data_IF_697894100041
#
_entry.id   IF_697894100041
#
_cell.length_a   1.000
_cell.length_b   1.000
_cell.length_c   1.000
_cell.angle_alpha   90.00
_cell.angle_beta   90.00
_cell.angle_gamma   90.00
#
_symmetry.space_group_name_H-M   'P 1'
#
loop_
_entity.id
_entity.type
_entity.pdbx_description
1 polymer ?
#
# COMPACT_ATOMS: atom_id res chain seq x y z
N UNK A 1 3.07 21.09 -1.59
CA UNK A 1 3.17 20.72 -0.03
C UNK A 1 2.75 21.80 0.58
N UNK A 2 3.13 22.47 0.47
CA UNK A 2 2.34 24.08 1.27
C UNK A 2 1.19 24.12 1.53
N UNK A 3 0.60 24.01 0.03
CA UNK A 3 -1.28 23.56 0.08
C UNK A 3 -1.68 22.53 0.94
N UNK A 4 -0.99 21.29 1.09
CA UNK A 4 -1.08 20.41 1.87
C UNK A 4 -1.44 20.52 3.58
N UNK A 5 -0.11 21.46 3.69
CA UNK A 5 0.03 21.43 5.13
C UNK A 5 -0.72 22.58 5.68
N UNK A 6 -0.97 23.65 4.55
CA UNK A 6 -2.10 24.66 5.01
C UNK A 6 -3.48 24.63 5.22
N UNK A 7 -3.94 23.20 5.21
CA UNK A 7 -4.63 22.47 5.20
C UNK A 7 -5.30 21.97 6.67
N UNK A 8 -3.62 21.70 6.92
CA UNK A 8 -3.59 20.81 8.28
C UNK A 8 -3.50 21.77 9.53
N UNK A 9 -2.76 22.77 9.35
CA UNK A 9 -2.29 23.77 10.52
C UNK A 9 -3.82 24.54 11.28
N UNK A 10 -4.53 24.91 10.65
CA UNK A 10 -5.96 25.20 11.61
C UNK A 10 -6.10 24.32 12.65
N UNK A 11 -6.23 22.87 12.41
CA UNK A 11 -6.63 21.66 12.85
C UNK A 11 -6.09 21.86 14.28
N UNK A 12 -5.07 22.76 15.07
CA UNK A 12 -4.54 22.39 16.17
C UNK A 12 -5.36 22.81 17.46
N UNK A 13 -6.34 23.68 17.47
CA UNK A 13 -7.70 23.77 17.47
C UNK A 13 -9.15 23.02 17.43
N UNK A 14 -9.08 22.05 16.83
CA UNK A 14 -10.06 20.83 16.62
C UNK A 14 -10.28 20.34 17.79
N UNK A 15 -11.32 19.98 18.31
CA UNK A 15 -11.78 19.65 18.96
C UNK A 15 -11.71 17.30 18.74
N UNK A 16 -11.87 17.14 17.56
CA UNK A 16 -10.94 15.79 16.92
C UNK A 16 -9.52 15.43 16.98
N UNK A 17 -9.46 14.78 18.05
CA UNK A 17 -7.92 14.37 18.31
C UNK A 17 -7.06 14.02 17.16
N UNK A 18 -7.75 13.17 16.21
CA UNK A 18 -7.34 12.55 15.31
C UNK A 18 -6.72 13.49 14.13
N UNK A 19 -7.28 14.74 13.64
CA UNK A 19 -7.06 15.77 13.37
C UNK A 19 -5.99 16.76 14.51
N UNK A 20 -6.48 17.02 15.55
CA UNK A 20 -5.37 17.64 16.46
C UNK A 20 -3.79 17.37 16.78
N UNK A 21 -3.65 15.88 16.66
CA UNK A 21 -2.53 15.69 16.99
C UNK A 21 -1.17 16.17 15.95
N UNK A 22 -1.51 15.54 14.07
CA UNK A 22 -0.65 16.08 13.08
C UNK A 22 -0.51 17.75 13.27
N UNK A 23 -1.70 18.03 13.74
CA UNK A 23 -1.21 19.82 13.26
C UNK A 23 -0.49 20.45 14.36
N UNK A 24 -0.62 19.75 15.73
CA UNK A 24 0.11 20.11 16.85
C UNK A 24 1.81 19.38 16.35
N UNK A 25 1.84 18.29 15.88
CA UNK A 25 3.57 17.78 15.45
C UNK A 25 3.74 18.94 14.13
N UNK A 26 2.87 19.16 13.28
CA UNK A 26 3.28 20.31 12.07
C UNK A 26 3.86 21.18 13.12
N UNK A 27 2.60 22.28 13.67
CA UNK A 27 3.58 23.15 14.35
C UNK A 27 5.21 23.36 14.67
N UNK A 28 4.93 22.23 15.79
CA UNK A 28 6.26 22.02 16.49
C UNK A 28 7.63 22.07 16.40
N UNK A 29 7.08 20.91 14.59
CA UNK A 29 8.65 20.78 13.82
C UNK A 29 8.88 22.38 13.14
N UNK A 30 7.64 23.06 12.91
CA UNK A 30 7.78 24.17 12.10
C UNK A 30 8.20 25.40 12.87
N UNK A 31 8.17 25.60 14.94
CA UNK A 31 8.64 26.39 15.70
C UNK A 31 10.18 26.04 15.88
N UNK A 32 10.52 24.61 15.63
CA UNK A 32 11.87 24.36 15.41
C UNK A 32 12.63 24.67 14.02
N UNK A 33 11.89 24.71 13.00
CA UNK A 33 12.80 25.50 11.98
C UNK A 33 12.88 26.82 12.13
N UNK A 34 11.84 27.90 12.28
CA UNK A 34 12.08 29.51 12.96
C UNK A 34 13.23 29.35 14.01
N UNK A 35 13.13 28.44 15.02
CA UNK A 35 14.15 28.41 15.88
C UNK A 35 15.66 28.66 15.67
N UNK A 36 16.01 27.77 14.95
CA UNK A 36 17.08 26.52 14.22
C UNK A 36 17.24 27.42 12.82
N UNK A 37 16.74 28.25 12.12
CA UNK A 37 16.64 29.20 11.30
C UNK A 37 16.84 28.22 9.95
N UNK A 38 15.88 26.97 9.83
CA UNK A 38 16.05 26.22 8.93
C UNK A 38 15.24 26.43 8.10
N UNK A 39 15.42 26.15 6.75
CA UNK A 39 14.57 26.62 5.96
C UNK A 39 13.50 25.37 5.74
N UNK A 40 11.98 25.86 5.73
CA UNK A 40 11.24 24.61 5.36
C UNK A 40 11.14 24.19 4.13
N UNK A 41 11.73 23.34 3.99
CA UNK A 41 12.00 22.53 3.08
C UNK A 41 10.93 21.20 2.91
N UNK A 42 10.75 20.50 1.94
CA UNK A 42 10.27 18.77 1.76
C UNK A 42 11.43 18.05 2.63
N UNK A 43 12.70 18.13 2.58
CA UNK A 43 13.57 17.21 2.87
C UNK A 43 13.89 17.62 4.67
N UNK A 44 13.72 18.52 4.87
CA UNK A 44 13.41 19.01 5.94
C UNK A 44 12.64 18.76 6.66
N UNK A 45 11.43 18.94 6.39
CA UNK A 45 10.35 18.11 6.95
C UNK A 45 10.45 16.44 6.99
N UNK A 46 10.54 16.15 5.98
CA UNK A 46 11.22 14.30 6.18
C UNK A 46 12.09 14.70 7.36
N UNK A 47 13.47 14.90 7.60
CA UNK A 47 14.32 14.68 8.07
C UNK A 47 13.88 14.80 9.47
N UNK A 48 12.85 15.52 10.03
CA UNK A 48 12.66 16.38 11.28
C UNK A 48 11.49 15.08 11.45
N UNK A 49 10.57 14.81 10.71
CA UNK A 49 9.43 13.92 11.51
C UNK A 49 9.91 12.32 11.40
N UNK A 50 11.39 11.84 10.50
CA UNK A 50 11.49 10.61 10.59
C UNK A 50 12.37 10.60 11.77
N UNK A 51 13.10 11.48 12.20
CA UNK A 51 13.64 11.59 13.50
C UNK A 51 12.93 12.13 14.58
N UNK A 52 11.79 12.18 14.89
CA UNK A 52 10.78 12.10 15.67
C UNK A 52 9.69 10.34 15.68
N UNK A 53 10.13 9.82 14.78
CA UNK A 53 9.34 8.63 14.10
C UNK A 53 10.17 7.67 15.04
N UNK A 54 11.55 7.62 14.29
CA UNK A 54 12.79 7.12 15.28
C UNK A 54 12.95 7.25 17.08
N UNK A 55 12.58 8.46 17.41
CA UNK A 55 12.92 8.56 18.79
C UNK A 55 11.26 8.25 19.25
N UNK A 56 9.99 7.62 18.89
CA UNK A 56 9.04 7.31 19.60
C UNK A 56 8.94 6.06 19.44
N UNK A 57 9.75 5.13 18.40
CA UNK A 57 9.99 3.84 18.42
C UNK A 57 10.73 3.53 19.14
N UNK A 58 11.77 4.02 19.61
CA UNK A 58 13.05 3.77 20.64
C UNK A 58 12.66 3.71 21.96
N UNK A 59 11.57 4.63 22.47
CA UNK A 59 11.18 5.25 23.19
C UNK A 59 10.08 4.24 24.25
N UNK A 60 9.73 3.06 22.67
CA UNK A 60 8.56 1.95 22.74
C UNK A 60 7.23 3.21 23.27
N UNK A 61 6.98 3.95 22.60
CA UNK A 61 5.49 5.12 23.01
C UNK A 61 5.22 4.54 21.57
N UNK A 62 4.63 3.28 21.49
CA UNK A 62 4.19 2.96 20.64
C UNK A 62 2.57 2.59 20.52
N UNK A 63 1.64 3.72 20.93
CA UNK A 63 0.47 3.74 20.73
C UNK A 63 -0.32 4.20 20.04
N UNK A 64 -1.35 3.67 19.62
CA UNK A 64 -2.61 4.26 19.00
C UNK A 64 -3.67 4.52 18.91
N UNK A 65 -3.84 5.09 20.30
CA UNK A 65 -5.05 5.46 20.45
C UNK A 65 -5.13 7.01 19.69
N UNK A 66 -6.61 7.15 20.17
CA UNK A 66 -6.99 8.76 19.00
C UNK A 66 -5.80 10.22 19.48
N UNK A 67 -4.98 10.26 18.89
CA UNK A 67 -4.19 11.63 19.29
C UNK A 67 -2.97 11.33 19.77
N UNK A 68 -2.80 10.21 19.21
CA UNK A 68 -1.10 9.61 19.91
C UNK A 68 -0.38 10.30 18.35
N UNK A 69 1.25 10.19 18.78
CA UNK A 69 2.37 10.76 18.16
C UNK A 69 2.13 9.87 16.67
N UNK A 70 2.42 8.32 16.82
CA UNK A 70 3.09 7.60 15.77
C UNK A 70 2.04 7.86 14.74
N UNK A 71 0.33 7.87 14.86
CA UNK A 71 -0.65 7.39 13.64
C UNK A 71 0.05 9.11 12.69
N UNK A 72 0.48 10.36 13.95
CA UNK A 72 0.49 11.47 13.22
C UNK A 72 1.55 11.85 12.61
N UNK A 73 2.51 11.19 13.27
CA UNK A 73 3.97 11.09 12.58
C UNK A 73 3.54 9.96 10.88
N UNK A 74 3.26 9.31 10.99
CA UNK A 74 2.94 7.95 9.74
C UNK A 74 1.80 9.00 8.88
N UNK A 75 0.86 10.05 9.19
CA UNK A 75 0.22 10.85 8.36
C UNK A 75 1.11 11.85 7.77
N UNK A 76 1.82 12.77 8.41
CA UNK A 76 2.71 13.81 7.75
C UNK A 76 3.82 13.11 7.04
N UNK A 77 4.51 12.37 7.36
CA UNK A 77 5.56 11.72 6.85
C UNK A 77 5.06 10.98 5.25
N UNK A 78 3.67 10.42 4.61
CA UNK A 78 3.09 10.35 3.56
C UNK A 78 2.64 10.97 2.86
N UNK A 79 2.19 12.41 3.75
CA UNK A 79 2.14 13.83 3.35
C UNK A 79 3.19 14.09 2.53
N UNK A 80 4.42 14.34 2.96
CA UNK A 80 5.23 14.86 2.92
C UNK A 80 6.17 14.10 1.73
N UNK A 81 6.05 12.66 1.68
CA UNK A 81 7.01 12.09 0.91
C UNK A 81 6.69 12.23 -0.63
N UNK A 82 5.12 12.86 -1.26
CA UNK A 82 5.66 12.64 -2.52
C UNK A 82 6.17 13.64 -3.44
N UNK A 83 6.67 14.97 -2.40
CA UNK A 83 7.56 16.25 -2.72
C UNK A 83 8.65 16.11 -2.56
N UNK A 84 9.26 14.61 -1.97
CA UNK A 84 10.87 14.29 -2.18
C UNK A 84 11.60 14.15 -3.50
N UNK A 85 12.51 14.14 -3.61
CA UNK A 85 13.59 14.17 -4.70
C UNK A 85 13.94 12.94 -4.66
N UNK A 86 13.57 12.20 -5.55
CA UNK A 86 13.92 10.43 -5.68
C UNK A 86 15.72 10.02 -4.73
N UNK A 87 16.55 10.61 -4.93
CA UNK A 87 17.54 10.69 -4.40
C UNK A 87 17.53 10.21 -3.38
N UNK A 88 16.68 11.23 -2.28
CA UNK A 88 16.59 11.38 -0.85
C UNK A 88 15.54 10.22 -0.14
N UNK A 89 15.12 9.78 -0.91
CA UNK A 89 14.47 8.25 -0.46
C UNK A 89 15.20 7.13 -0.68
N UNK A 90 16.22 6.98 -1.73
CA UNK A 90 16.83 6.02 -1.70
C UNK A 90 17.73 6.01 -0.90
N UNK A 91 18.59 6.79 -0.63
CA UNK A 91 19.87 7.35 0.68
C UNK A 91 18.91 6.99 1.79
N UNK A 92 17.59 7.15 1.86
CA UNK A 92 17.13 6.82 3.31
C UNK A 92 16.11 5.53 3.03
N UNK A 93 16.51 4.64 2.48
CA UNK A 93 15.54 3.68 2.06
C UNK A 93 15.80 2.70 3.29
N UNK A 94 16.78 2.50 3.94
CA UNK A 94 16.98 1.15 4.68
C UNK A 94 16.68 1.56 5.83
N UNK A 95 17.01 3.29 6.37
CA UNK A 95 16.31 3.80 7.73
C UNK A 95 14.82 3.58 8.06
N UNK A 96 14.02 4.37 6.35
CA UNK A 96 12.59 3.92 6.53
C UNK A 96 11.94 2.47 6.74
N UNK A 97 12.73 1.38 5.34
CA UNK A 97 12.46 0.29 5.92
C UNK A 97 12.76 -0.27 7.19
N UNK A 98 13.40 -0.18 8.18
CA UNK A 98 13.46 -0.34 9.40
C UNK A 98 12.50 0.08 10.40
N UNK A 99 12.32 1.64 10.39
CA UNK A 99 11.44 2.08 11.16
C UNK A 99 10.07 1.34 10.70
N UNK A 100 9.65 1.51 9.33
CA UNK A 100 7.93 1.40 8.90
C UNK A 100 7.50 0.06 9.25
N UNK A 101 8.86 -0.65 8.36
CA UNK A 101 8.50 -2.66 8.14
C UNK A 101 7.65 -3.09 9.50
N UNK A 102 8.52 -2.81 10.35
CA UNK A 102 8.01 -3.74 11.73
C UNK A 102 6.59 -3.59 12.10
N UNK A 103 5.91 -1.99 11.68
CA UNK A 103 4.75 -1.26 12.04
C UNK A 103 3.54 -2.69 11.87
N UNK A 104 4.24 -2.76 10.85
CA UNK A 104 2.45 -3.40 9.97
C UNK A 104 2.09 -4.43 10.88
N UNK A 105 2.02 -5.32 11.68
CA UNK A 105 1.95 -6.16 12.70
C UNK A 105 0.46 -5.52 13.95
N UNK A 106 1.06 -4.48 13.92
CA UNK A 106 0.58 -3.06 14.95
C UNK A 106 -0.72 -2.43 14.17
N UNK A 107 -0.06 -2.38 12.96
CA UNK A 107 -0.72 -1.35 12.16
C UNK A 107 -2.17 -1.87 11.60
N UNK A 108 -1.87 -3.02 11.48
CA UNK A 108 -3.54 -4.14 11.07
C UNK A 108 -4.87 -3.34 12.60
N UNK A 109 -4.34 -3.10 13.16
CA UNK A 109 -5.31 -2.56 14.89
C UNK A 109 -6.06 -1.09 14.41
N UNK A 110 -5.16 -0.11 13.17
CA UNK A 110 -5.50 1.27 13.06
C UNK A 110 -5.34 1.60 12.00
N UNK A 111 -6.39 1.15 11.53
CA UNK A 111 -6.88 1.66 9.73
C UNK A 111 -6.34 2.51 9.15
N UNK A 112 -6.63 3.78 9.68
CA UNK A 112 -5.97 4.86 9.41
C UNK A 112 -4.92 5.36 9.23
N UNK A 113 -3.80 4.82 10.34
CA UNK A 113 -2.53 4.57 9.94
C UNK A 113 -1.71 3.82 8.99
N UNK A 114 -2.44 2.74 8.56
CA UNK A 114 -2.02 1.60 7.77
C UNK A 114 -2.32 2.13 6.79
N UNK A 115 -3.43 2.90 6.21
CA UNK A 115 -3.17 4.01 5.02
C UNK A 115 -2.56 4.83 4.53
N UNK A 116 -1.92 5.52 5.85
CA UNK A 116 -0.94 6.49 5.81
C UNK A 116 0.30 5.91 5.27
N UNK A 117 0.63 4.68 5.92
CA UNK A 117 2.11 3.91 5.56
C UNK A 117 1.37 3.23 4.54
N UNK A 118 0.61 2.65 3.86
CA UNK A 118 0.05 2.45 2.72
C UNK A 118 0.78 3.84 1.58
N UNK A 119 0.10 4.45 1.43
CA UNK A 119 0.61 6.06 0.71
C UNK A 119 2.30 6.09 1.01
N UNK A 120 2.91 6.27 1.97
CA UNK A 120 4.03 6.44 1.86
C UNK A 120 5.19 5.21 0.90
N UNK A 121 4.80 3.62 1.12
CA UNK A 121 4.86 2.82 0.34
C UNK A 121 4.67 2.95 -0.84
N UNK A 122 4.07 3.70 -1.27
CA UNK A 122 3.89 4.28 -3.08
C UNK A 122 4.49 4.84 -3.78
N UNK A 123 4.84 5.75 -2.67
CA UNK A 123 6.57 6.94 -3.25
C UNK A 123 7.91 6.06 -3.13
N UNK A 124 7.91 4.85 -1.60
CA UNK A 124 9.13 4.57 -1.77
C UNK A 124 9.53 3.51 -2.98
N UNK A 125 8.17 3.06 -3.52
CA UNK A 125 8.04 1.98 -4.64
C UNK A 125 8.38 2.52 -5.65
N UNK A 126 8.34 3.70 -6.19
CA UNK A 126 8.21 4.65 -7.07
C UNK A 126 9.07 4.95 -7.66
N UNK A 127 10.07 5.29 -6.11
CA UNK A 127 11.21 5.90 -6.09
C UNK A 127 12.38 4.99 -6.74
N UNK A 128 12.31 3.38 -6.25
CA UNK A 128 13.30 2.41 -6.18
C UNK A 128 14.07 2.15 -7.73
N UNK A 129 14.61 1.94 -8.11
CA UNK A 129 15.52 1.65 -9.17
C UNK A 129 15.42 -0.36 -9.09
N UNK A 130 15.60 -1.04 -10.20
CA UNK A 130 15.79 -2.49 -10.30
C UNK A 130 16.35 -3.05 -9.36
N UNK A 131 17.62 -2.49 -8.66
CA UNK A 131 18.81 -3.42 -7.95
C UNK A 131 17.85 -3.43 -6.34
N UNK A 132 17.28 -2.02 -6.21
CA UNK A 132 16.54 -1.66 -4.88
C UNK A 132 14.89 -2.59 -4.41
N UNK A 133 14.60 -2.83 -5.79
CA UNK A 133 13.41 -3.49 -5.83
C UNK A 133 13.37 -4.53 -5.12
N UNK A 134 14.33 -5.56 -5.90
CA UNK A 134 15.14 -6.79 -5.72
C UNK A 134 15.79 -6.94 -4.33
N UNK A 135 16.15 -6.02 -3.43
CA UNK A 135 16.79 -6.24 -2.19
C UNK A 135 15.57 -7.19 -1.45
N UNK A 136 16.18 -8.58 -0.42
CA UNK A 136 15.31 -8.85 0.48
C UNK A 136 13.90 -8.19 1.21
N UNK A 137 14.53 -7.28 1.92
CA UNK A 137 13.82 -6.32 2.88
C UNK A 137 12.66 -5.39 1.89
N UNK A 138 13.05 -5.15 1.01
CA UNK A 138 11.74 -4.34 0.00
C UNK A 138 10.82 -5.29 -0.31
N UNK A 139 11.24 -6.61 -0.99
CA UNK A 139 10.27 -7.68 -0.96
C UNK A 139 9.44 -8.40 -0.30
N UNK A 140 10.51 -8.36 1.22
CA UNK A 140 9.48 -8.90 1.94
C UNK A 140 8.16 -8.31 2.68
N UNK A 141 8.88 -6.35 2.57
CA UNK A 141 7.82 -5.73 2.66
C UNK A 141 6.47 -5.81 1.70
N UNK A 142 6.90 -5.75 0.02
CA UNK A 142 5.70 -5.98 -0.71
C UNK A 142 4.83 -7.17 -0.88
N UNK A 143 5.72 -8.18 -0.21
CA UNK A 143 4.59 -8.97 0.29
C UNK A 143 4.03 -8.98 0.82
N UNK A 144 4.10 -8.13 2.44
CA UNK A 144 2.92 -8.09 3.36
C UNK A 144 2.07 -7.00 2.76
N UNK A 145 2.12 -5.76 1.81
CA UNK A 145 1.13 -5.23 1.31
C UNK A 145 0.29 -6.16 0.59
N UNK A 146 0.77 -7.30 -0.15
CA UNK A 146 0.14 -8.18 -1.14
C UNK A 146 -0.97 -9.28 0.26
N UNK A 147 -0.72 -9.58 1.18
CA UNK A 147 -1.31 -9.86 2.64
C UNK A 147 -2.33 -9.23 2.19
N UNK A 148 -2.19 -7.61 2.44
CA UNK A 148 -3.33 -6.35 2.87
C UNK A 148 -4.41 -6.27 1.71
N UNK A 149 -3.98 -6.54 0.34
CA UNK A 149 -4.77 -6.95 -1.12
C UNK A 149 -6.44 -7.19 -0.67
N UNK A 150 -6.48 -8.82 0.38
CA UNK A 150 -7.37 -9.10 0.52
C UNK A 150 -7.38 -8.76 2.04
N UNK A 151 -7.71 -8.06 2.91
CA UNK A 151 -7.81 -7.27 4.32
C UNK A 151 -9.55 -7.48 4.29
N UNK A 152 -10.53 -7.45 5.26
CA UNK A 152 -11.77 -7.60 4.93
C UNK A 152 -12.37 -6.32 5.07
N UNK A 153 -11.76 -5.16 5.38
CA UNK A 153 -11.74 -3.74 5.28
C UNK A 153 -11.75 -3.26 4.69
N UNK A 154 -12.51 -2.98 3.70
CA UNK A 154 -12.98 -2.10 2.58
C UNK A 154 -12.22 -1.17 1.88
N UNK A 155 -12.00 0.11 2.94
CA UNK A 155 -10.92 1.04 2.64
C UNK A 155 -9.43 0.54 2.53
N UNK A 156 -9.38 -0.50 3.37
CA UNK A 156 -7.85 -1.04 3.90
C UNK A 156 -7.02 -1.84 2.40
N UNK A 157 -7.95 -2.72 2.33
CA UNK A 157 -7.74 -3.46 0.94
C UNK A 157 -7.74 -2.70 -0.37
N UNK A 158 -8.94 -1.31 -0.83
CA UNK A 158 -8.54 -0.77 -1.72
C UNK A 158 -7.01 0.09 -1.60
N UNK A 159 -7.00 0.27 -0.31
CA UNK A 159 -5.45 1.35 -0.59
C UNK A 159 -4.50 0.60 -1.12
N UNK A 160 -4.26 -0.80 -0.64
CA UNK A 160 -3.15 -1.74 -0.67
C UNK A 160 -3.43 -2.12 -2.26
N UNK A 161 -4.57 -2.21 -2.85
CA UNK A 161 -5.03 -3.05 -4.06
C UNK A 161 -4.56 -1.58 -4.96
N UNK A 162 -4.51 -0.14 -4.69
CA UNK A 162 -4.09 0.79 -5.68
C UNK A 162 -2.84 0.45 -5.59
N UNK A 163 -1.82 0.50 -4.52
CA UNK A 163 -0.71 0.81 -4.74
C UNK A 163 -0.39 -0.53 -5.30
N UNK A 164 -0.33 -1.27 -5.20
CA UNK A 164 0.34 -2.23 -5.86
C UNK A 164 -0.11 -2.35 -7.32
N UNK A 165 -1.99 -1.77 -8.09
CA UNK A 165 -1.66 -1.27 -9.47
C UNK A 165 -0.87 -0.17 -9.79
N UNK A 166 -0.57 0.52 -9.08
CA UNK A 166 0.12 1.60 -9.35
C UNK A 166 1.69 1.38 -9.53
N UNK A 167 1.96 0.38 -8.66
CA UNK A 167 3.65 0.31 -9.28
C UNK A 167 3.95 -0.95 -10.20
N UNK A 168 2.48 -1.82 -10.27
CA UNK A 168 3.14 -2.30 -11.45
C UNK A 168 2.54 -1.79 -13.05
N UNK A 169 1.91 -0.83 -13.09
CA UNK A 169 1.70 0.04 -14.10
C UNK A 169 3.39 1.11 -14.64
N UNK A 170 4.17 0.96 -13.54
CA UNK A 170 5.13 2.26 -13.31
C UNK A 170 6.59 1.07 -13.29
N UNK A 171 6.63 0.54 -14.22
CA UNK A 171 7.82 -0.04 -14.08
C UNK A 171 9.26 0.31 -14.66
N UNK A 172 9.97 0.65 -13.51
CA UNK A 172 11.47 0.93 -13.31
C UNK A 172 11.97 0.96 -14.73
N UNK A 173 12.54 2.08 -15.41
CA UNK A 173 12.78 1.83 -16.67
C UNK A 173 14.54 1.39 -17.03
N UNK A 174 14.71 0.38 -17.94
CA UNK A 174 14.21 0.24 -19.43
C UNK A 174 13.44 -1.02 -19.66
N UNK A 175 12.77 -1.33 -18.09
CA UNK A 175 12.05 -2.34 -17.94
C UNK A 175 10.42 -2.32 -18.45
N UNK A 176 10.04 -3.11 -19.01
CA UNK A 176 8.40 -3.37 -19.97
C UNK A 176 7.51 -4.18 -18.84
N UNK A 177 8.22 -4.74 -17.77
CA UNK A 177 7.16 -5.70 -17.22
C UNK A 177 7.96 -5.13 -15.69
N UNK A 178 6.84 -4.88 -14.62
CA UNK A 178 7.61 -4.76 -12.78
C UNK A 178 8.36 -5.78 -12.32
N UNK A 179 9.30 -5.66 -11.82
CA UNK A 179 10.12 -7.26 -10.96
C UNK A 179 9.27 -8.15 -9.89
N UNK A 180 8.16 -7.32 -9.82
CA UNK A 180 6.91 -7.85 -8.19
C UNK A 180 6.04 -8.31 -9.42
N UNK A 181 5.75 -8.33 -10.83
CA UNK A 181 4.55 -8.97 -11.24
C UNK A 181 4.29 -10.45 -11.33
N UNK A 182 5.87 -11.11 -11.17
CA UNK A 182 6.23 -12.43 -10.87
C UNK A 182 5.58 -12.80 -9.08
N UNK A 183 5.98 -12.47 -8.15
CA UNK A 183 5.74 -11.83 -7.16
C UNK A 183 4.44 -12.10 -6.98
N UNK A 184 3.75 -11.07 -7.30
CA UNK A 184 1.98 -10.79 -7.28
C UNK A 184 1.31 -12.35 -7.75
N UNK A 185 1.87 -12.67 -8.96
CA UNK A 185 0.79 -13.96 -9.75
C UNK A 185 1.27 -15.12 -9.10
N UNK A 186 2.16 -15.13 -8.14
CA UNK A 186 2.61 -16.29 -7.42
C UNK A 186 2.26 -16.24 -6.10
N UNK A 187 1.58 -14.99 -5.34
CA UNK A 187 1.02 -14.66 -4.18
C UNK A 187 -1.28 -14.94 -4.50
N UNK A 188 -1.43 -14.35 -5.97
CA UNK A 188 -2.72 -14.57 -6.17
C UNK A 188 -2.97 -16.41 -6.38
N UNK A 189 -1.59 -17.01 -7.26
CA UNK A 189 -2.15 -18.16 -7.14
C UNK A 189 -2.00 -19.46 -5.58
N UNK A 190 -1.41 -18.80 -4.80
CA UNK A 190 -1.10 -19.22 -3.30
C UNK A 190 -2.70 -19.40 -2.84
N UNK A 191 -3.21 -17.90 -2.89
CA UNK A 191 -4.32 -17.58 -2.03
C UNK A 191 -5.62 -18.38 -3.10
N UNK A 192 -5.50 -18.53 -3.95
CA UNK A 192 -6.46 -19.00 -5.12
C UNK A 192 -6.58 -20.42 -5.11
N UNK A 193 -5.24 -21.31 -4.51
CA UNK A 193 -4.95 -22.53 -4.06
C UNK A 193 -5.52 -22.83 -2.82
N UNK A 194 -5.17 -22.27 -2.19
CA UNK A 194 -5.53 -22.45 -0.51
C UNK A 194 -6.93 -22.19 -0.61
N UNK A 195 -8.18 -21.64 -1.36
CA UNK A 195 -9.50 -21.47 -1.28
C UNK A 195 -9.79 -22.92 -1.96
N UNK A 196 -9.29 -23.56 -3.09
CA UNK A 196 -9.77 -24.69 -3.45
C UNK A 196 -9.51 -25.75 -2.70
N UNK A 197 -8.40 -26.30 -1.66
CA UNK A 197 -8.09 -26.96 -1.16
C UNK A 197 -8.90 -26.62 0.10
N UNK A 198 -9.59 -25.79 0.61
CA UNK A 198 -10.24 -25.73 1.42
C UNK A 198 -11.44 -26.36 2.09
N UNK A 199 -12.37 -26.27 2.87
CA UNK A 199 -13.43 -27.26 3.27
C UNK A 199 -14.31 -28.01 2.26
N UNK A 200 -14.13 -27.40 1.30
CA UNK A 200 -15.26 -27.47 0.25
C UNK A 200 -14.41 -29.17 -0.22
N UNK A 201 -13.35 -29.37 -0.37
CA UNK A 201 -12.45 -30.18 -0.65
C UNK A 201 -12.93 -31.83 -0.06
N UNK A 202 -13.16 -31.52 1.64
CA UNK A 202 -13.20 -32.67 2.41
C UNK A 202 -14.46 -32.96 2.82
N UNK A 203 -15.73 -32.07 2.81
CA UNK A 203 -16.68 -32.97 2.90
C UNK A 203 -16.81 -32.21 4.48
N UNK A 204 -16.50 -31.63 5.49
CA UNK A 204 -16.35 -30.98 6.99
C UNK A 204 -16.38 -29.67 6.94
N UNK A 205 -17.65 -28.82 6.64
CA UNK A 205 -17.94 -27.72 6.99
C UNK A 205 -18.42 -27.10 7.83
N UNK A 206 -17.95 -26.12 8.38
CA UNK A 206 -18.13 -25.48 9.66
C UNK A 206 -18.87 -24.21 8.87
N UNK A 207 -19.71 -23.75 8.55
CA UNK A 207 -20.57 -22.69 7.71
C UNK A 207 -19.66 -21.60 8.03
N UNK A 208 -18.58 -21.23 8.92
CA UNK A 208 -18.01 -20.20 8.93
C UNK A 208 -16.78 -20.01 8.33
N UNK A 209 -16.52 -21.30 8.00
CA UNK A 209 -14.81 -21.52 7.48
C UNK A 209 -15.25 -21.48 5.62
N UNK A 210 -16.25 -22.08 5.39
CA UNK A 210 -16.72 -21.73 4.16
C UNK A 210 -16.84 -20.45 3.76
N UNK A 211 -17.64 -19.46 4.74
CA UNK A 211 -17.66 -18.09 4.09
C UNK A 211 -16.45 -17.30 4.06
N UNK A 212 -15.67 -17.48 5.00
CA UNK A 212 -13.89 -16.82 4.99
C UNK A 212 -13.42 -17.13 3.75
N UNK A 213 -13.30 -18.69 3.21
CA UNK A 213 -12.66 -18.76 2.13
C UNK A 213 -13.41 -18.29 0.80
N UNK A 214 -14.50 -18.31 0.60
CA UNK A 214 -15.25 -17.58 -0.26
C UNK A 214 -15.21 -15.87 -0.41
N UNK A 215 -14.60 -15.43 0.53
CA UNK A 215 -15.26 -13.94 0.68
C UNK A 215 -13.24 -13.26 0.22
N UNK A 216 -12.66 -14.26 0.57
CA UNK A 216 -11.14 -14.11 0.08
C UNK A 216 -10.70 -14.50 -0.98
N UNK A 217 -11.23 -15.73 -1.54
CA UNK A 217 -12.09 -15.55 -3.21
C UNK A 217 -12.26 -14.18 -4.26
N UNK A 218 -12.88 -13.99 -3.32
CA UNK A 218 -13.97 -12.82 -3.99
C UNK A 218 -13.08 -11.55 -4.38
N UNK A 219 -12.12 -11.26 -3.14
CA UNK A 219 -11.21 -9.97 -2.81
C UNK A 219 -9.93 -10.32 -3.67
N UNK A 220 -9.83 -11.79 -4.04
CA UNK A 220 -8.78 -12.00 -4.97
C UNK A 220 -9.15 -11.69 -6.45
N UNK A 221 -10.02 -12.28 -6.30
CA UNK A 221 -10.71 -11.78 -7.73
C UNK A 221 -11.09 -10.49 -8.23
N UNK A 222 -11.52 -9.68 -7.23
CA UNK A 222 -11.80 -7.93 -7.58
C UNK A 222 -10.27 -7.87 -7.34
N UNK A 223 -8.90 -8.18 -6.97
CA UNK A 223 -7.90 -7.29 -7.07
C UNK A 223 -7.21 -7.85 -8.30
N UNK A 224 -7.21 -8.77 -8.65
CA UNK A 224 -6.76 -9.66 -9.83
C UNK A 224 -7.58 -8.90 -11.35
N UNK A 225 -8.21 -8.82 -11.23
CA UNK A 225 -9.06 -7.74 -12.59
C UNK A 225 -8.74 -6.53 -12.86
N UNK A 226 -8.21 -5.47 -12.15
CA UNK A 226 -7.32 -4.35 -12.74
C UNK A 226 -5.64 -4.52 -12.95
N UNK A 227 -5.41 -5.38 -12.59
CA UNK A 227 -3.95 -5.62 -12.76
C UNK A 227 -3.50 -7.08 -13.56
N UNK A 228 -4.45 -7.88 -14.28
CA UNK A 228 -4.24 -8.64 -14.93
C UNK A 228 -3.41 -8.63 -15.65
N UNK A 229 -3.52 -7.24 -16.79
CA UNK A 229 -2.46 -6.85 -17.83
C UNK A 229 -0.91 -6.68 -18.05
N UNK A 230 -0.75 -6.57 -16.38
CA UNK A 230 0.61 -6.48 -15.96
C UNK A 230 1.27 -7.36 -15.45
N UNK A 231 0.49 -8.56 -15.38
CA UNK A 231 1.40 -10.09 -14.24
C UNK A 231 1.82 -10.35 -15.75
N UNK A 232 2.66 -11.43 -15.88
CA UNK A 232 3.62 -12.23 -16.93
C UNK A 232 2.45 -12.73 -17.81
N UNK A 233 3.45 -13.34 -19.26
CA UNK A 233 2.46 -13.80 -19.75
C UNK A 233 1.98 -15.08 -19.84
N UNK A 234 2.43 -16.01 -18.92
CA UNK A 234 2.58 -16.86 -18.54
C UNK A 234 0.82 -17.16 -17.46
N UNK A 235 0.92 -16.23 -16.79
CA UNK A 235 -0.70 -15.95 -15.73
C UNK A 235 -1.76 -15.96 -16.73
N UNK A 236 -1.35 -15.74 -18.44
CA UNK A 236 -2.73 -14.93 -19.41
C UNK A 236 -3.04 -16.66 -19.99
N UNK A 237 -1.99 -17.34 -20.36
CA UNK A 237 -2.23 -18.36 -20.91
C UNK A 237 -3.18 -19.05 -20.87
N UNK A 238 -3.89 -20.43 -21.55
CA UNK A 238 -4.79 -21.21 -21.34
C UNK A 238 -4.58 -22.37 -21.00
N UNK A 239 -3.42 -22.16 -20.71
CA UNK A 239 -2.82 -23.29 -19.71
C UNK A 239 -2.51 -23.35 -18.36
N UNK A 240 -3.23 -22.03 -17.65
CA UNK A 240 -2.87 -21.06 -16.38
C UNK A 240 -3.62 -21.72 -15.36
N UNK A 241 -3.71 -21.89 -14.53
CA UNK A 241 -5.20 -22.17 -13.79
C UNK A 241 -5.98 -20.94 -13.45
N UNK A 242 -5.71 -19.82 -13.83
CA UNK A 242 -6.47 -18.45 -13.89
C UNK A 242 -6.86 -18.48 -15.42
N UNK A 243 -7.09 -19.57 -15.93
CA UNK A 243 -7.26 -19.34 -17.62
C UNK A 243 -9.34 -19.39 -17.09
N UNK A 244 -9.39 -20.14 -16.69
CA UNK A 244 -11.48 -20.48 -16.82
C UNK A 244 -11.78 -19.06 -15.90
N UNK A 245 -11.02 -18.67 -14.85
CA UNK A 245 -10.85 -17.29 -13.84
C UNK A 245 -11.35 -15.95 -15.21
N UNK A 246 -10.29 -15.99 -15.63
CA UNK A 246 -9.94 -14.95 -16.91
C UNK A 246 -10.91 -14.54 -17.69
N UNK A 247 -11.62 -16.07 -18.66
CA UNK A 247 -12.80 -15.93 -19.25
C UNK A 247 -14.17 -15.79 -18.61
N UNK A 248 -14.19 -15.91 -17.18
CA UNK A 248 -15.26 -15.61 -16.25
C UNK A 248 -15.16 -13.77 -16.14
N UNK A 249 -13.91 -13.33 -15.95
CA UNK A 249 -13.96 -11.91 -15.42
C UNK A 249 -14.32 -10.75 -17.23
N UNK A 250 -13.55 -11.78 -18.15
CA UNK A 250 -13.36 -10.92 -19.30
C UNK A 250 -15.03 -11.42 -20.27
N UNK A 251 -15.15 -12.64 -20.34
CA UNK A 251 -16.90 -12.79 -21.14
C UNK A 251 -17.46 -11.77 -21.19
N UNK A 252 -17.96 -11.14 -19.73
CA UNK A 252 -19.13 -10.22 -20.30
C UNK A 252 -18.60 -8.25 -20.95
N UNK A 253 -16.94 -8.60 -21.21
CA UNK A 253 -16.70 -7.68 -21.58
C UNK A 253 -16.21 -7.67 -23.23
N UNK A 254 -16.43 -9.05 -23.62
CA UNK A 254 -15.51 -9.64 -25.05
C UNK A 254 -17.15 -9.60 -25.53
N UNK A 255 -18.13 -10.28 -24.64
CA UNK A 255 -19.68 -10.18 -25.48
C UNK A 255 -19.95 -8.69 -25.67
N UNK A 256 -19.80 -7.81 -24.93
CA UNK A 256 -20.48 -6.31 -25.05
C UNK A 256 -19.63 -5.77 -26.17
N UNK A 257 -18.64 -5.98 -26.43
CA UNK A 257 -17.15 -5.86 -27.62
C UNK A 257 -17.91 -6.28 -28.81
N UNK A 258 -17.91 -7.33 -28.96
CA UNK A 258 -18.14 -8.29 -30.25
C UNK A 258 -20.00 -7.56 -30.53
N UNK A 259 -20.89 -7.73 -29.66
CA UNK A 259 -22.28 -6.77 -29.46
C UNK A 259 -21.92 -5.35 -30.37
N UNK A 260 -21.11 -4.52 -30.14
CA UNK A 260 -20.55 -3.20 -30.56
C UNK A 260 -20.48 -3.09 -31.93
N UNK A 261 -19.35 -4.42 -32.31
CA UNK A 261 -19.05 -4.49 -33.49
C UNK A 261 -19.91 -4.75 -34.41
N UNK A 262 -20.87 -5.82 -34.16
CA UNK A 262 -22.05 -5.88 -34.89
C UNK A 262 -22.89 -4.73 -35.00
N UNK A 263 -23.07 -3.82 -34.38
CA UNK A 263 -23.73 -2.54 -34.70
C UNK A 263 -23.08 -1.59 -35.40
N UNK A 264 -21.67 -2.05 -35.85
CA UNK A 264 -20.63 -0.82 -36.73
C UNK A 264 -20.70 -2.09 -37.70
N UNK A 265 -21.20 -2.55 -38.41
CA UNK A 265 -20.84 -3.43 -39.40
C UNK A 265 -22.54 -3.31 -40.36
#
# INVERSE_FOLDING_TARGET
MEEALAKIRPHTSSSLTHQKAPANLLVAIENTFQEQHVESTPTAYFAAILTTLDSTIQKKDISLQDGAVLPAELYLLALVAPFLATPVIRSNLSTLLSLTAPLFPLLHQHPPALRSQLSLYLVIFQSLDKSQLEAQGVRQTFASILQICIDPRPKVRKKAADLVKEVLVNPPTPLVLHPYAAQVAESLNRTLAEVNAGPFAKGKSSKQGVALGAESAIHSLAFLRPIVGYLPPAVRSPVSPFHPILIAIYSPFLRSLITSLHYLA
#
